data_IF_321363068356
#
_entry.id   IF_321363068356
#
_cell.length_a   1.000
_cell.length_b   1.000
_cell.length_c   1.000
_cell.angle_alpha   90.00
_cell.angle_beta   90.00
_cell.angle_gamma   90.00
#
_symmetry.space_group_name_H-M   'P 1'
#
loop_
_entity.id
_entity.type
_entity.pdbx_description
1 polymer ?
#
# COMPACT_ATOMS: atom_id res chain seq x y z
N UNK A 1 7.28 -1.85 8.28
CA UNK A 1 6.26 -0.63 8.09
C UNK A 1 6.76 -0.42 6.69
N UNK A 2 5.85 -0.95 6.15
CA UNK A 2 5.39 -0.62 4.65
C UNK A 2 5.54 0.12 3.97
N UNK A 3 5.80 0.39 2.68
CA UNK A 3 6.08 2.11 1.96
C UNK A 3 4.68 3.11 2.06
N UNK A 4 4.31 3.93 2.80
CA UNK A 4 3.26 4.37 3.27
C UNK A 4 2.96 5.77 2.24
N UNK A 5 1.59 6.15 1.92
CA UNK A 5 1.10 7.25 1.98
C UNK A 5 1.58 8.66 2.68
N UNK A 6 1.62 8.24 3.82
CA UNK A 6 2.24 8.97 5.07
C UNK A 6 3.56 9.74 5.27
N UNK A 7 4.57 9.31 4.28
CA UNK A 7 5.70 9.08 4.49
C UNK A 7 6.41 10.59 3.78
N UNK A 8 6.99 11.15 4.64
CA UNK A 8 7.24 12.06 3.48
C UNK A 8 8.14 11.79 2.04
N UNK A 9 9.04 11.08 2.17
CA UNK A 9 9.78 10.49 0.94
C UNK A 9 8.65 9.63 0.26
N UNK A 10 7.40 9.82 0.14
CA UNK A 10 6.57 8.90 -0.88
C UNK A 10 6.34 9.76 -1.87
N UNK A 11 6.66 9.18 -3.10
CA UNK A 11 7.13 9.55 -4.44
C UNK A 11 5.52 9.70 -5.44
N UNK A 12 4.78 9.14 -4.74
CA UNK A 12 3.17 9.66 -5.58
C UNK A 12 2.20 10.15 -4.45
N UNK A 13 2.50 11.19 -3.84
CA UNK A 13 1.78 12.46 -2.88
C UNK A 13 0.77 12.83 -4.55
N UNK A 14 1.04 13.06 -5.30
CA UNK A 14 0.20 13.45 -6.48
C UNK A 14 -0.73 12.48 -7.12
N UNK A 15 -0.45 11.25 -7.08
CA UNK A 15 -1.17 10.00 -7.22
C UNK A 15 -2.78 10.37 -5.93
N UNK A 16 -2.21 9.96 -5.07
CA UNK A 16 -2.67 10.14 -3.72
C UNK A 16 -3.85 11.34 -3.78
N UNK A 17 -3.06 12.40 -4.14
CA UNK A 17 -4.42 14.00 -4.50
C UNK A 17 -5.18 13.44 -5.46
N UNK A 18 -4.93 13.18 -6.57
CA UNK A 18 -5.74 12.75 -7.59
C UNK A 18 -6.76 11.82 -7.08
N UNK A 19 -6.23 10.69 -6.23
CA UNK A 19 -7.55 9.55 -5.96
C UNK A 19 -8.38 10.14 -4.61
N UNK A 20 -7.67 10.93 -3.70
CA UNK A 20 -8.81 11.63 -2.68
C UNK A 20 -9.41 12.94 -3.30
N UNK A 21 -9.36 13.74 -4.39
CA UNK A 21 -10.40 14.49 -4.85
C UNK A 21 -11.65 13.51 -5.72
N UNK A 22 -11.12 12.40 -6.42
CA UNK A 22 -12.31 11.35 -6.84
C UNK A 22 -12.83 11.01 -5.92
N UNK A 23 -12.32 10.56 -4.31
CA UNK A 23 -12.47 10.01 -3.01
C UNK A 23 -13.89 10.87 -2.97
N UNK A 24 -13.02 12.34 -2.87
CA UNK A 24 -14.36 13.57 -2.23
C UNK A 24 -15.22 13.58 -3.00
N UNK A 25 -15.48 13.23 -4.28
CA UNK A 25 -16.26 13.63 -5.15
C UNK A 25 -17.44 12.84 -4.89
N UNK A 26 -17.38 11.23 -4.65
CA UNK A 26 -18.04 9.82 -4.23
C UNK A 26 -18.55 10.49 -2.45
N UNK A 27 -17.98 10.92 -1.71
CA UNK A 27 -17.96 11.20 -0.21
C UNK A 27 -19.21 12.49 0.04
N UNK A 28 -19.08 13.17 -1.19
CA UNK A 28 -19.99 14.34 -1.16
C UNK A 28 -21.59 13.93 -2.10
N UNK A 29 -21.47 12.34 -2.58
CA UNK A 29 -23.13 12.71 -3.07
C UNK A 29 -23.97 11.80 -2.02
N UNK A 30 -25.29 11.94 -2.31
CA UNK A 30 -25.71 11.53 -1.75
C UNK A 30 -26.39 10.27 -1.69
N UNK A 31 -26.65 9.52 -0.42
CA UNK A 31 -26.73 8.03 -0.87
C UNK A 31 -27.80 7.46 -0.52
N UNK A 32 -28.52 6.50 -1.49
CA UNK A 32 -29.87 6.25 -1.68
C UNK A 32 -29.78 4.81 -0.55
N UNK A 33 -30.41 5.60 0.51
CA UNK A 33 -30.38 4.11 1.57
C UNK A 33 -31.93 4.01 1.56
N UNK A 34 -32.17 2.44 1.54
CA UNK A 34 -33.02 1.62 1.57
C UNK A 34 -33.68 1.62 3.43
N UNK A 35 -32.77 0.73 3.95
CA UNK A 35 -32.63 0.78 5.17
C UNK A 35 -31.68 1.21 6.42
N UNK A 36 -32.80 1.71 6.87
CA UNK A 36 -32.56 2.15 8.37
C UNK A 36 -32.34 1.13 9.58
N UNK A 37 -31.03 1.44 11.06
CA UNK A 37 -31.29 1.04 11.52
C UNK A 37 -30.80 2.25 12.71
N UNK A 38 -31.70 1.50 14.16
CA UNK A 38 -31.93 2.46 15.19
C UNK A 38 -30.69 2.39 15.78
N UNK A 39 -30.33 3.23 16.34
CA UNK A 39 -29.21 3.12 16.65
C UNK A 39 -29.68 2.95 18.58
N UNK A 40 -29.50 2.13 19.25
CA UNK A 40 -30.06 1.12 20.56
C UNK A 40 -29.70 1.73 21.59
N UNK A 41 -29.99 3.25 22.00
CA UNK A 41 -29.09 4.07 23.15
C UNK A 41 -29.21 3.85 24.47
N UNK A 42 -30.79 3.82 24.44
CA UNK A 42 -31.45 3.36 25.99
C UNK A 42 -30.78 1.99 26.49
N UNK A 43 -30.72 1.23 25.43
CA UNK A 43 -30.76 -0.39 25.46
C UNK A 43 -29.12 -0.01 25.78
N UNK A 44 -28.59 0.59 25.43
CA UNK A 44 -26.73 0.33 25.24
C UNK A 44 -26.21 0.80 26.80
N UNK A 45 -26.99 2.54 26.85
CA UNK A 45 -26.95 2.75 28.25
C UNK A 45 -27.03 1.78 29.40
N UNK A 46 -28.47 1.47 29.54
CA UNK A 46 -29.01 0.07 30.52
C UNK A 46 -27.68 -0.91 30.40
N UNK A 47 -27.06 -0.93 29.81
CA UNK A 47 -26.11 -2.53 30.10
C UNK A 47 -24.51 -1.95 30.41
N UNK A 48 -23.78 -0.86 29.83
CA UNK A 48 -22.83 -0.02 30.77
C UNK A 48 -22.89 0.40 31.61
N UNK A 49 -24.26 0.84 32.46
CA UNK A 49 -24.00 1.61 33.75
C UNK A 49 -24.70 0.71 34.47
N UNK A 50 -25.12 -0.84 34.33
CA UNK A 50 -25.49 -1.65 35.15
C UNK A 50 -25.06 -2.93 34.34
N UNK A 51 -23.98 -3.27 34.42
CA UNK A 51 -23.48 -4.87 34.16
C UNK A 51 -23.71 -5.85 34.16
N UNK A 52 -25.09 -5.95 35.59
CA UNK A 52 -25.87 -7.05 35.63
C UNK A 52 -27.07 -7.18 35.23
N UNK A 53 -26.92 -5.93 34.58
CA UNK A 53 -28.36 -6.51 33.27
C UNK A 53 -28.44 -7.07 32.20
N UNK A 54 -29.34 -7.79 31.99
CA UNK A 54 -29.35 -9.05 30.84
C UNK A 54 -28.58 -8.05 29.40
N UNK A 55 -27.75 -8.89 29.01
CA UNK A 55 -27.06 -8.32 27.52
C UNK A 55 -28.11 -8.36 26.54
N UNK A 56 -27.86 -8.05 25.65
CA UNK A 56 -29.21 -7.82 24.28
C UNK A 56 -28.19 -8.89 23.43
N UNK A 57 -29.42 -9.99 23.02
CA UNK A 57 -28.77 -11.13 22.43
C UNK A 57 -27.89 -10.73 21.11
N UNK A 58 -28.36 -9.56 20.35
CA UNK A 58 -27.25 -9.26 19.17
C UNK A 58 -26.11 -7.38 19.81
N UNK A 59 -25.37 -7.78 18.82
CA UNK A 59 -24.85 -6.06 19.34
C UNK A 59 -25.18 -5.59 17.43
N UNK A 60 -24.96 -4.36 17.99
CA UNK A 60 -25.38 -2.93 17.00
C UNK A 60 -23.75 -3.54 15.53
N UNK A 61 -22.96 -3.79 16.03
CA UNK A 61 -21.45 -3.98 15.40
C UNK A 61 -21.82 -5.00 13.99
N UNK A 62 -22.29 -6.56 15.09
CA UNK A 62 -22.48 -7.98 14.07
C UNK A 62 -23.33 -7.06 13.41
N UNK A 63 -24.64 -6.58 13.15
CA UNK A 63 -25.96 -6.19 12.78
C UNK A 63 -25.64 -5.80 11.82
N UNK A 64 -24.88 -4.18 11.66
CA UNK A 64 -23.84 -3.74 10.75
C UNK A 64 -23.07 -4.58 9.79
N UNK A 65 -22.31 -5.31 10.34
CA UNK A 65 -21.36 -6.21 9.81
C UNK A 65 -21.74 -7.03 8.91
N UNK A 66 -23.26 -7.89 9.32
CA UNK A 66 -24.02 -8.73 8.54
C UNK A 66 -24.67 -8.13 7.45
N UNK A 67 -25.02 -7.02 7.56
CA UNK A 67 -26.01 -6.00 6.28
C UNK A 67 -24.76 -5.68 5.37
N UNK A 68 -23.89 -5.16 5.55
CA UNK A 68 -22.40 -4.92 4.76
C UNK A 68 -21.82 -6.17 3.80
N UNK A 69 -21.76 -7.02 4.48
CA UNK A 69 -21.18 -8.68 4.24
C UNK A 69 -22.54 -9.26 3.43
N UNK A 70 -24.17 -9.29 3.32
CA UNK A 70 -24.88 -8.65 2.97
C UNK A 70 -25.13 -7.71 1.72
N UNK A 71 -23.88 -6.98 1.18
CA UNK A 71 -23.84 -6.15 0.47
C UNK A 71 -25.25 -5.08 0.44
N UNK A 72 -25.88 -4.81 1.70
CA UNK A 72 -27.22 -3.85 2.03
C UNK A 72 -26.10 -2.80 2.49
N UNK A 73 -26.81 -1.41 1.95
CA UNK A 73 -25.94 -0.34 2.07
C UNK A 73 -26.94 0.54 3.35
N UNK A 74 -27.02 0.01 4.31
CA UNK A 74 -27.84 0.67 5.88
C UNK A 74 -27.44 2.56 6.15
N UNK A 75 -28.45 3.02 6.85
CA UNK A 75 -27.78 4.19 7.25
C UNK A 75 -28.37 4.11 8.83
N UNK A 76 -27.21 4.62 9.81
CA UNK A 76 -27.82 4.44 11.18
C UNK A 76 -28.77 5.75 11.93
N UNK A 77 -29.63 5.81 12.05
CA UNK A 77 -30.75 6.80 12.34
C UNK A 77 -30.63 6.46 14.30
N UNK A 78 -30.95 8.37 14.82
CA UNK A 78 -30.99 8.15 16.33
C UNK A 78 -32.32 7.56 16.72
N UNK A 79 -32.40 6.74 18.25
CA UNK A 79 -33.26 6.11 18.25
C UNK A 79 -34.95 7.12 18.67
N UNK A 80 -34.67 8.52 18.43
CA UNK A 80 -35.42 9.44 18.41
C UNK A 80 -36.70 10.11 17.06
N UNK A 81 -35.66 9.56 16.24
CA UNK A 81 -35.76 9.52 14.53
C UNK A 81 -37.78 9.88 14.59
N UNK A 82 -38.39 10.54 14.87
CA UNK A 82 -39.88 10.30 13.91
C UNK A 82 -39.94 9.64 12.35
N UNK A 83 -39.59 10.60 11.12
CA UNK A 83 -39.93 10.60 10.08
C UNK A 83 -38.82 8.98 9.60
N UNK A 84 -39.65 8.03 9.41
CA UNK A 84 -38.59 7.22 8.60
C UNK A 84 -39.91 6.60 7.52
N UNK A 85 -40.43 7.18 7.10
CA UNK A 85 -41.64 7.15 5.81
C UNK A 85 -40.64 6.66 4.37
N UNK A 86 -39.18 7.66 4.28
CA UNK A 86 -38.02 7.45 3.15
C UNK A 86 -37.48 5.97 2.90
N UNK A 87 -37.81 5.40 4.01
CA UNK A 87 -36.62 3.96 4.03
C UNK A 87 -37.78 3.06 3.78
N UNK A 88 -37.48 1.84 2.74
CA UNK A 88 -38.12 0.87 2.69
C UNK A 88 -38.49 -0.36 4.01
N UNK A 89 -37.47 0.47 5.13
CA UNK A 89 -37.45 -0.80 6.06
C UNK A 89 -36.52 -0.15 7.37
N UNK A 90 -37.05 -0.29 8.67
CA UNK A 90 -36.10 0.10 9.80
C UNK A 90 -36.17 -1.17 10.88
N UNK A 91 -34.83 -1.27 10.79
CA UNK A 91 -34.66 -2.41 11.84
C UNK A 91 -34.32 -2.01 13.09
N UNK A 92 -34.43 -2.22 14.03
CA UNK A 92 -34.10 -2.38 15.46
C UNK A 92 -33.49 -3.43 16.15
N UNK A 93 -32.77 -3.24 17.53
CA UNK A 93 -32.43 -3.86 18.51
C UNK A 93 -33.10 -3.95 19.47
N UNK A 94 -33.37 -5.31 20.16
CA UNK A 94 -34.04 -5.33 21.40
C UNK A 94 -33.20 -6.36 22.22
N UNK A 95 -33.78 -6.63 23.41
CA UNK A 95 -33.01 -7.19 24.33
C UNK A 95 -32.67 -8.94 23.84
N UNK A 96 -34.40 -9.51 22.92
CA UNK A 96 -34.32 -10.61 22.57
C UNK A 96 -34.38 -11.13 21.33
N UNK A 97 -33.87 -10.27 20.72
CA UNK A 97 -34.06 -10.02 19.43
C UNK A 97 -34.11 -9.00 17.79
N UNK A 98 -34.52 -9.35 16.90
CA UNK A 98 -33.99 -7.88 15.78
C UNK A 98 -35.65 -8.25 16.00
N UNK A 99 -36.36 -6.33 15.50
CA UNK A 99 -37.12 -5.84 14.93
C UNK A 99 -37.24 -5.47 13.51
N UNK A 100 -38.15 -5.71 12.64
CA UNK A 100 -38.48 -4.36 11.17
C UNK A 100 -39.97 -4.02 11.90
N UNK A 101 -39.70 -2.56 12.15
CA UNK A 101 -40.45 -1.49 13.00
C UNK A 101 -41.65 -1.20 12.00
N UNK A 102 -41.65 -1.46 10.39
CA UNK A 102 -42.57 -1.19 9.61
C UNK A 102 -43.96 -2.19 9.46
N UNK A 103 -43.24 -3.60 9.75
CA UNK A 103 -44.43 -5.02 9.31
C UNK A 103 -43.89 -5.37 10.78
N UNK A 104 -43.58 -4.88 12.14
CA UNK A 104 -43.23 -5.67 13.19
C UNK A 104 -43.15 -6.96 12.90
N UNK A 105 -42.45 -7.29 12.04
CA UNK A 105 -41.54 -9.24 12.11
C UNK A 105 -40.47 -8.55 12.83
N UNK A 106 -40.14 -10.28 13.86
CA UNK A 106 -39.27 -10.20 14.72
C UNK A 106 -38.52 -11.63 14.19
N UNK A 107 -37.06 -11.46 14.83
CA UNK A 107 -36.04 -12.40 14.50
C UNK A 107 -35.18 -12.84 15.52
N UNK A 108 -35.15 -14.05 15.65
CA UNK A 108 -34.49 -14.58 16.60
C UNK A 108 -33.05 -14.69 16.44
N UNK A 109 -32.30 -14.69 15.15
CA UNK A 109 -31.07 -15.02 14.21
C UNK A 109 -31.01 -13.69 13.16
N UNK A 110 -29.76 -13.38 12.91
CA UNK A 110 -29.14 -13.33 11.47
C UNK A 110 -29.46 -13.65 10.26
N UNK A 111 -30.08 -15.11 10.11
CA UNK A 111 -30.07 -15.70 9.32
C UNK A 111 -31.74 -15.63 8.86
N UNK A 112 -32.47 -15.84 10.11
CA UNK A 112 -33.77 -15.37 9.58
C UNK A 112 -34.46 -14.05 9.21
N UNK A 113 -33.23 -12.92 9.53
CA UNK A 113 -33.53 -11.41 9.01
C UNK A 113 -33.00 -11.34 7.31
N UNK A 114 -32.09 -12.28 7.23
CA UNK A 114 -31.21 -11.74 5.70
C UNK A 114 -31.93 -12.86 5.01
N UNK A 115 -32.73 -14.17 5.09
CA UNK A 115 -34.23 -14.58 4.46
C UNK A 115 -35.58 -13.33 4.19
N UNK A 116 -35.70 -12.47 5.39
CA UNK A 116 -37.06 -11.73 4.97
C UNK A 116 -36.41 -10.80 4.31
N UNK A 117 -34.99 -9.73 4.43
CA UNK A 117 -34.97 -9.09 3.32
C UNK A 117 -34.64 -9.43 2.14
N UNK A 118 -34.24 -10.14 1.76
CA UNK A 118 -34.34 -10.99 0.34
C UNK A 118 -35.60 -11.14 -0.14
N UNK A 119 -36.64 -11.13 0.49
CA UNK A 119 -38.51 -11.86 0.20
C UNK A 119 -38.93 -10.11 0.25
N UNK A 120 -38.55 -9.41 0.60
CA UNK A 120 -39.15 -8.14 1.10
C UNK A 120 -39.09 -7.10 0.96
N UNK A 121 -37.48 -6.77 0.16
CA UNK A 121 -36.93 -5.58 -0.31
C UNK A 121 -36.31 -5.88 -0.99
N UNK A 122 -36.63 -4.58 -2.68
CA UNK A 122 -36.05 -4.86 -3.50
C UNK A 122 -34.78 -4.25 -3.57
N UNK A 123 -33.52 -5.39 -3.79
CA UNK A 123 -32.57 -5.37 -4.08
C UNK A 123 -32.06 -4.37 -5.80
N UNK A 124 -31.50 -3.18 -5.60
CA UNK A 124 -31.73 -2.58 -6.70
C UNK A 124 -30.29 -3.00 -7.52
N UNK A 125 -29.23 -3.31 -6.65
CA UNK A 125 -27.37 -3.34 -7.01
C UNK A 125 -27.32 -4.48 -6.39
N UNK A 126 -26.49 -5.39 -6.97
CA UNK A 126 -25.54 -6.39 -6.02
C UNK A 126 -24.40 -6.63 -6.97
N UNK A 127 -23.40 -6.93 -6.17
CA UNK A 127 -21.99 -7.86 -6.66
C UNK A 127 -21.90 -8.91 -6.94
N UNK A 128 -21.80 -9.67 -7.44
CA UNK A 128 -21.60 -10.99 -8.13
C UNK A 128 -20.29 -11.74 -8.02
N UNK A 129 -19.95 -12.85 -7.26
CA UNK A 129 -18.53 -13.51 -7.89
C UNK A 129 -18.91 -14.22 -8.78
N UNK A 130 -17.17 -14.88 -9.95
CA UNK A 130 -17.34 -16.14 -10.87
C UNK A 130 -18.25 -17.22 -11.06
N UNK A 131 -18.75 -16.97 -9.35
CA UNK A 131 -19.35 -18.33 -9.21
C UNK A 131 -21.12 -18.14 -9.28
N UNK A 132 -21.53 -16.80 -8.87
CA UNK A 132 -22.87 -16.67 -8.97
C UNK A 132 -23.08 -15.84 -7.95
N UNK A 133 -23.03 -16.04 -7.06
CA UNK A 133 -23.10 -15.73 -5.09
C UNK A 133 -22.36 -14.58 -5.38
N UNK A 134 -22.94 -13.98 -4.00
CA UNK A 134 -22.77 -12.58 -3.68
C UNK A 134 -21.02 -12.48 -3.50
N UNK A 135 -20.32 -11.43 -4.27
CA UNK A 135 -19.22 -11.43 -3.52
C UNK A 135 -19.31 -10.74 -1.77
N UNK A 136 -18.24 -11.47 -1.29
CA UNK A 136 -17.87 -11.26 0.25
C UNK A 136 -16.82 -10.17 0.36
N UNK A 137 -16.08 -9.45 1.34
CA UNK A 137 -15.54 -8.64 1.56
C UNK A 137 -15.33 -7.74 0.70
N UNK A 138 -17.12 -7.19 0.93
CA UNK A 138 -16.74 -5.64 -0.26
C UNK A 138 -17.99 -4.79 0.56
N UNK A 139 -17.54 -3.03 0.57
CA UNK A 139 -18.53 -2.55 0.62
C UNK A 139 -19.15 -1.59 -0.65
N UNK A 140 -20.56 -1.92 -0.50
CA UNK A 140 -21.49 -1.82 -1.80
C UNK A 140 -22.31 -0.53 -1.85
N UNK A 141 -21.93 0.63 -2.31
CA UNK A 141 -22.68 1.96 -2.29
C UNK A 141 -23.09 2.50 -3.40
N UNK A 142 -24.60 2.45 -3.49
CA UNK A 142 -25.49 3.04 -4.61
C UNK A 142 -25.63 4.62 -4.03
N UNK A 143 -25.97 5.43 -5.21
CA UNK A 143 -26.17 6.73 -4.87
C UNK A 143 -27.36 7.18 -5.41
N UNK A 144 -28.06 8.55 -5.45
CA UNK A 144 -29.41 8.99 -5.53
C UNK A 144 -29.22 9.53 -7.73
N UNK A 145 -27.68 9.57 -7.80
CA UNK A 145 -27.58 9.70 -9.09
C UNK A 145 -28.01 8.41 -9.93
N UNK A 146 -27.75 7.56 -9.18
CA UNK A 146 -27.45 6.17 -9.91
C UNK A 146 -26.17 5.70 -10.20
N UNK A 147 -25.10 6.30 -9.42
CA UNK A 147 -23.25 5.64 -9.98
C UNK A 147 -23.39 4.66 -8.59
N UNK A 148 -22.30 4.34 -8.49
CA UNK A 148 -22.21 2.97 -7.76
C UNK A 148 -20.56 3.27 -7.30
N UNK A 149 -20.29 2.59 -5.82
CA UNK A 149 -19.17 2.71 -5.64
C UNK A 149 -19.17 1.17 -5.26
N UNK A 150 -18.32 0.32 -5.15
CA UNK A 150 -17.65 -0.84 -4.61
C UNK A 150 -16.13 -0.91 -4.11
N UNK A 151 -16.07 -0.68 -2.75
CA UNK A 151 -14.47 -0.63 -2.01
C UNK A 151 -14.24 -2.61 -1.49
N UNK A 152 -13.33 -2.79 -1.70
CA UNK A 152 -12.93 -4.14 -1.95
C UNK A 152 -12.10 -3.93 -0.09
N UNK A 153 -12.75 -5.02 1.00
CA UNK A 153 -12.43 -4.55 2.42
C UNK A 153 -11.07 -5.98 2.35
N UNK A 154 -10.37 -6.92 1.07
CA UNK A 154 -9.50 -8.20 1.28
C UNK A 154 -8.52 -7.58 1.15
N UNK A 155 -7.39 -7.99 1.66
CA UNK A 155 -5.97 -7.81 1.57
C UNK A 155 -5.54 -9.02 0.48
N UNK A 156 -6.89 -9.40 -0.43
CA UNK A 156 -6.72 -10.02 -1.63
C UNK A 156 -7.16 -9.49 -2.86
N UNK A 157 -6.21 -9.95 -4.16
CA UNK A 157 -7.23 -9.38 -5.23
C UNK A 157 -8.79 -10.72 -4.72
N UNK A 158 -9.54 -10.22 -5.75
CA UNK A 158 -10.84 -10.89 -5.52
C UNK A 158 -11.00 -10.89 -7.33
N UNK A 159 -9.97 -11.04 -8.44
CA UNK A 159 -10.42 -10.97 -9.60
C UNK A 159 -11.23 -10.58 -10.16
N UNK A 160 -12.28 -11.46 -10.99
CA UNK A 160 -13.15 -10.30 -11.71
C UNK A 160 -14.57 -10.36 -11.01
N UNK A 161 -14.68 -9.46 -11.16
CA UNK A 161 -16.47 -9.41 -10.23
C UNK A 161 -17.78 -8.77 -10.76
N UNK A 162 -18.73 -9.35 -11.10
CA UNK A 162 -19.86 -9.12 -12.00
C UNK A 162 -21.02 -8.27 -10.90
N UNK A 163 -20.81 -6.60 -10.94
CA UNK A 163 -22.15 -5.73 -10.88
C UNK A 163 -23.56 -6.13 -11.44
N UNK A 164 -24.33 -6.13 -11.15
CA UNK A 164 -25.96 -6.67 -11.46
C UNK A 164 -26.61 -5.21 -11.21
N UNK A 165 -27.37 -4.85 -12.04
CA UNK A 165 -28.24 -3.36 -11.77
C UNK A 165 -29.75 -3.99 -11.84
N UNK A 166 -30.80 -2.97 -11.41
CA UNK A 166 -32.13 -3.60 -11.28
C UNK A 166 -32.97 -3.66 -13.01
N UNK A 167 -32.05 -3.15 -13.17
CA UNK A 167 -32.66 -3.22 -14.76
C UNK A 167 -32.01 -4.16 -15.80
N UNK A 168 -31.35 -5.36 -14.99
CA UNK A 168 -30.98 -6.55 -15.40
C UNK A 168 -30.15 -6.31 -16.19
N UNK A 169 -29.16 -4.94 -16.86
CA UNK A 169 -27.72 -4.67 -17.00
C UNK A 169 -26.65 -5.33 -15.91
N UNK A 170 -25.58 -6.02 -16.57
CA UNK A 170 -24.56 -5.97 -16.10
C UNK A 170 -23.00 -5.69 -16.25
N UNK A 171 -22.21 -5.06 -15.70
CA UNK A 171 -21.09 -4.69 -15.65
C UNK A 171 -19.83 -5.49 -14.84
N UNK A 172 -19.05 -6.10 -15.80
CA UNK A 172 -17.86 -6.97 -15.31
C UNK A 172 -16.76 -5.68 -15.02
N UNK A 173 -15.87 -6.05 -14.00
CA UNK A 173 -15.15 -5.53 -13.32
C UNK A 173 -13.60 -6.41 -13.02
N UNK A 174 -12.45 -6.01 -12.93
CA UNK A 174 -11.30 -6.40 -12.10
C UNK A 174 -11.25 -5.55 -10.31
N UNK A 175 -11.43 -6.39 -9.29
CA UNK A 175 -11.56 -5.77 -8.40
C UNK A 175 -10.10 -6.51 -7.39
N UNK A 176 -9.36 -5.40 -7.52
CA UNK A 176 -7.93 -6.19 -7.11
C UNK A 176 -8.01 -5.60 -5.25
N UNK A 177 -6.90 -5.82 -4.82
CA UNK A 177 -6.27 -5.71 -3.04
C UNK A 177 -6.88 -4.34 -2.73
N UNK A 178 -7.57 -4.58 -2.02
CA UNK A 178 -7.84 -3.29 -1.38
C UNK A 178 -8.41 -1.99 -2.51
N UNK A 179 -8.68 -2.36 -3.46
CA UNK A 179 -9.29 -2.32 -4.84
C UNK A 179 -10.47 -1.10 -4.84
N UNK A 180 -10.91 -0.04 -5.69
CA UNK A 180 -12.55 0.57 -5.76
C UNK A 180 -12.98 0.49 -7.02
N UNK A 181 -13.97 -0.12 -6.88
CA UNK A 181 -14.62 0.18 -8.48
C UNK A 181 -15.64 1.13 -8.47
N UNK A 182 -15.87 1.64 -9.28
CA UNK A 182 -16.96 2.89 -9.88
C UNK A 182 -17.68 2.38 -10.86
N UNK A 183 -19.16 2.62 -10.71
CA UNK A 183 -19.46 3.09 -11.90
C UNK A 183 -20.26 3.73 -12.06
N UNK A 184 -20.40 4.61 -13.22
CA UNK A 184 -21.26 5.62 -13.48
C UNK A 184 -22.43 5.42 -14.38
N UNK A 185 -23.61 5.76 -14.50
CA UNK A 185 -24.93 5.54 -15.46
C UNK A 185 -24.14 5.37 -17.35
N UNK A 186 -24.31 4.09 -17.43
CA UNK A 186 -24.38 4.14 -19.31
C UNK A 186 -22.67 3.66 -19.00
N UNK A 187 -22.11 3.36 -18.07
CA UNK A 187 -20.77 3.00 -18.28
C UNK A 187 -20.85 1.17 -18.87
N UNK A 188 -20.18 1.33 -19.67
CA UNK A 188 -19.93 -0.54 -20.72
C UNK A 188 -18.65 -1.03 -19.94
N UNK A 189 -19.02 -2.64 -19.61
CA UNK A 189 -18.07 -3.41 -18.81
C UNK A 189 -16.62 -3.53 -19.70
N UNK A 190 -15.68 -3.19 -18.60
CA UNK A 190 -14.43 -2.67 -18.63
C UNK A 190 -13.40 -3.85 -18.64
N UNK A 191 -13.42 -4.88 -18.68
CA UNK A 191 -12.20 -5.52 -18.56
C UNK A 191 -11.52 -5.45 -19.28
N UNK A 192 -10.31 -5.27 -19.25
CA UNK A 192 -9.02 -4.21 -19.99
C UNK A 192 -8.97 -5.76 -21.20
N UNK A 193 -8.94 -6.13 -21.85
CA UNK A 193 -8.41 -7.01 -23.02
C UNK A 193 -7.05 -6.32 -23.70
N UNK A 194 -6.43 -7.51 -24.18
CA UNK A 194 -5.08 -7.60 -24.78
C UNK A 194 -4.02 -7.11 -23.87
N UNK A 195 -3.80 -7.47 -22.80
CA UNK A 195 -2.51 -6.75 -22.12
C UNK A 195 -1.34 -7.63 -21.79
N UNK A 196 0.08 -6.90 -22.22
CA UNK A 196 1.26 -7.14 -22.17
C UNK A 196 1.55 -7.14 -20.56
N UNK A 197 1.72 -8.81 -20.22
CA UNK A 197 1.78 -8.57 -18.38
C UNK A 197 3.18 -9.17 -18.85
N UNK A 198 4.19 -8.17 -18.52
CA UNK A 198 5.52 -7.90 -17.65
C UNK A 198 5.84 -8.85 -16.21
N UNK A 199 6.71 -10.05 -16.80
CA UNK A 199 6.92 -10.77 -15.55
C UNK A 199 7.65 -10.14 -14.24
N UNK A 200 7.06 -10.18 -13.02
CA UNK A 200 7.87 -9.64 -12.23
C UNK A 200 9.58 -10.57 -11.75
N UNK A 201 9.44 -11.73 -11.95
CA UNK A 201 10.44 -12.54 -12.05
C UNK A 201 11.41 -12.15 -13.33
N UNK A 202 11.15 -11.87 -14.18
CA UNK A 202 11.94 -11.64 -15.70
C UNK A 202 13.31 -10.94 -14.70
N UNK A 203 14.62 -11.86 -15.39
CA UNK A 203 15.73 -10.85 -15.38
C UNK A 203 15.59 -9.85 -16.38
N UNK A 204 15.90 -8.44 -16.02
CA UNK A 204 16.05 -7.45 -17.04
C UNK A 204 17.72 -6.60 -16.65
N UNK A 205 17.78 -6.01 -17.67
CA UNK A 205 18.74 -4.86 -17.19
C UNK A 205 18.06 -3.66 -16.58
N UNK A 206 19.07 -3.06 -15.47
CA UNK A 206 18.60 -2.11 -14.72
C UNK A 206 20.01 -1.59 -14.72
N UNK A 207 19.35 0.10 -13.90
CA UNK A 207 20.37 0.95 -13.82
C UNK A 207 19.92 1.64 -12.27
N UNK A 208 20.41 1.50 -11.25
CA UNK A 208 20.13 1.95 -9.71
C UNK A 208 20.10 4.20 -10.14
N UNK A 209 19.39 4.62 -9.33
CA UNK A 209 19.13 6.21 -9.34
C UNK A 209 20.01 6.65 -8.14
N UNK A 210 20.52 5.62 -7.42
CA UNK A 210 21.55 5.83 -6.21
C UNK A 210 22.34 4.82 -5.44
N UNK A 211 23.72 4.78 -5.02
CA UNK A 211 24.57 3.85 -4.88
C UNK A 211 23.45 3.20 -4.14
N UNK A 212 23.71 1.74 -3.93
CA UNK A 212 23.53 0.34 -2.70
C UNK A 212 23.92 0.99 -1.10
N UNK A 213 23.51 0.31 -0.43
CA UNK A 213 23.67 0.55 0.88
C UNK A 213 24.01 -0.17 1.33
N UNK A 214 24.94 -0.45 2.56
CA UNK A 214 24.82 -1.20 4.07
C UNK A 214 24.27 -0.41 5.12
N UNK A 215 23.20 -0.87 5.94
CA UNK A 215 22.81 0.09 7.35
C UNK A 215 24.23 -1.19 8.41
N UNK A 216 25.21 -0.19 9.10
CA UNK A 216 26.25 -0.72 9.97
C UNK A 216 25.35 -1.32 11.15
N UNK A 217 25.49 -2.65 11.74
CA UNK A 217 24.74 -2.80 12.88
C UNK A 217 26.36 -3.29 13.93
N UNK A 218 26.24 -1.90 14.54
CA UNK A 218 26.86 -2.69 15.34
C UNK A 218 26.71 -3.45 16.73
N UNK A 219 27.70 -4.45 16.69
CA UNK A 219 27.08 -5.19 18.45
C UNK A 219 27.78 -4.57 19.58
N UNK A 220 27.62 -5.12 20.77
CA UNK A 220 27.78 -4.55 21.93
C UNK A 220 29.22 -4.01 22.36
N UNK A 221 30.11 -4.76 21.58
CA UNK A 221 31.66 -3.94 21.60
C UNK A 221 31.92 -2.78 20.65
N UNK A 222 30.76 -2.47 20.19
CA UNK A 222 30.75 -0.73 19.08
C UNK A 222 31.45 -1.62 17.39
N UNK A 223 31.26 -2.75 17.66
CA UNK A 223 32.33 -3.59 15.87
C UNK A 223 31.14 -3.93 15.16
N UNK A 224 31.53 -4.09 14.03
CA UNK A 224 30.82 -4.00 12.83
C UNK A 224 31.76 -5.03 12.01
N UNK A 225 31.78 -6.37 11.46
CA UNK A 225 32.59 -6.65 10.53
C UNK A 225 31.56 -7.06 9.24
N UNK A 226 32.09 -7.08 8.07
CA UNK A 226 32.11 -6.62 6.81
C UNK A 226 32.58 -7.49 5.63
N UNK A 227 32.34 -8.18 4.90
CA UNK A 227 33.18 -8.75 3.77
C UNK A 227 33.24 -8.62 2.36
N UNK A 228 34.59 -8.30 2.01
CA UNK A 228 34.52 -7.84 0.03
C UNK A 228 35.02 -9.48 -0.33
N UNK A 229 34.41 -9.37 -1.25
CA UNK A 229 34.78 -10.35 -2.22
C UNK A 229 35.52 -9.85 -3.43
N UNK A 230 35.89 -8.92 -3.56
CA UNK A 230 36.51 -7.64 -4.57
C UNK A 230 37.11 -6.70 -3.77
N UNK A 231 38.03 -5.80 -4.40
CA UNK A 231 38.70 -4.51 -4.33
C UNK A 231 37.00 -3.57 -4.60
N UNK A 232 36.69 -2.41 -4.21
CA UNK A 232 35.34 -2.00 -4.11
C UNK A 232 36.01 -0.22 -4.00
N UNK A 233 35.66 0.76 -5.28
CA UNK A 233 36.24 1.99 -5.28
C UNK A 233 35.01 2.71 -5.34
N UNK A 234 35.22 4.58 -4.89
CA UNK A 234 33.76 4.95 -4.64
C UNK A 234 33.40 4.80 -3.30
N UNK A 235 33.57 4.23 -2.07
CA UNK A 235 32.80 4.03 -0.83
C UNK A 235 32.90 5.03 -0.52
N UNK A 236 31.19 5.32 0.38
CA UNK A 236 31.22 6.84 0.88
C UNK A 236 31.03 5.73 2.49
N UNK A 237 31.24 6.10 3.87
CA UNK A 237 31.01 6.24 5.22
C UNK A 237 30.39 7.08 5.43
N UNK A 238 28.58 6.98 5.99
CA UNK A 238 28.04 8.53 6.42
C UNK A 238 27.65 8.01 8.06
N UNK A 239 27.88 9.00 8.81
CA UNK A 239 27.57 8.82 9.75
C UNK A 239 27.33 9.93 10.53
N UNK A 240 26.16 9.69 11.60
CA UNK A 240 25.21 10.25 12.26
C UNK A 240 26.08 11.59 12.85
N UNK A 241 25.42 12.70 12.98
CA UNK A 241 25.38 13.93 13.99
C UNK A 241 25.39 13.89 14.99
N UNK A 242 26.04 14.38 16.10
CA UNK A 242 25.68 14.65 17.68
C UNK A 242 26.15 15.68 18.28
N UNK A 243 25.15 16.31 19.04
CA UNK A 243 25.13 17.60 19.28
C UNK A 243 24.06 18.55 18.96
N UNK A 244 23.59 19.56 20.13
CA UNK A 244 22.48 20.73 19.97
C UNK A 244 22.42 21.45 18.81
N UNK A 245 21.09 21.57 17.94
CA UNK A 245 20.83 22.15 16.89
C UNK A 245 21.29 23.29 15.50
N UNK A 246 21.97 23.74 17.03
CA UNK A 246 22.14 25.19 17.12
C UNK A 246 24.19 25.03 16.34
N UNK A 247 24.84 24.35 16.66
CA UNK A 247 26.15 24.10 15.87
C UNK A 247 26.16 23.40 14.25
N UNK A 248 26.07 24.21 13.38
CA UNK A 248 26.82 23.65 12.26
C UNK A 248 27.75 22.76 11.71
N UNK A 249 28.14 22.76 12.69
CA UNK A 249 29.23 21.55 12.59
C UNK A 249 29.35 20.65 14.05
N UNK A 250 28.51 19.90 14.63
CA UNK A 250 27.97 19.30 15.45
C UNK A 250 29.08 18.05 15.25
N UNK A 251 29.29 17.46 16.38
CA UNK A 251 30.63 16.69 16.59
C UNK A 251 30.04 14.99 15.71
N UNK A 252 30.54 14.37 15.18
CA UNK A 252 29.64 13.02 14.23
C UNK A 252 30.00 12.05 15.72
N UNK A 253 29.52 10.77 15.07
CA UNK A 253 29.98 9.42 15.53
C UNK A 253 31.56 9.64 14.98
N UNK A 254 32.62 8.65 15.46
CA UNK A 254 33.93 9.31 15.49
C UNK A 254 33.98 7.19 15.06
N UNK A 255 34.41 7.28 13.94
CA UNK A 255 34.40 5.83 13.47
C UNK A 255 35.78 5.44 13.12
N UNK A 256 36.36 4.15 13.33
CA UNK A 256 37.70 3.73 12.86
C UNK A 256 37.32 2.71 11.76
N UNK A 257 37.87 2.67 10.49
CA UNK A 257 37.74 1.37 9.74
C UNK A 257 39.17 0.81 9.58
N UNK A 258 39.29 -0.36 9.78
CA UNK A 258 40.25 -1.24 9.82
C UNK A 258 42.18 0.02 10.72
N UNK A 259 41.12 -0.29 12.06
CA UNK A 259 42.17 0.49 12.84
C UNK A 259 42.35 1.78 12.50
N UNK A 260 41.88 2.61 11.20
CA UNK A 260 42.43 4.00 10.65
C UNK A 260 41.16 4.53 10.87
N UNK A 261 41.58 5.95 11.87
CA UNK A 261 40.42 6.90 11.78
C UNK A 261 39.57 7.11 10.12
N UNK A 262 38.39 7.51 10.02
CA UNK A 262 37.80 7.57 9.21
C UNK A 262 37.33 9.12 8.92
N UNK A 263 37.92 10.55 8.95
CA UNK A 263 37.25 11.18 8.48
C UNK A 263 35.73 11.79 7.64
N UNK A 264 34.73 12.08 8.78
CA UNK A 264 33.38 11.76 8.58
C UNK A 264 32.80 13.84 8.63
N UNK A 265 33.07 14.54 7.67
CA UNK A 265 33.24 16.17 7.51
C UNK A 265 32.10 16.16 6.65
N UNK A 266 31.95 16.00 5.24
CA UNK A 266 31.38 16.86 4.39
C UNK A 266 29.73 16.27 4.42
N UNK A 267 28.94 17.73 3.94
CA UNK A 267 27.37 17.76 3.82
C UNK A 267 26.80 16.31 3.21
N UNK A 268 26.18 15.63 4.08
CA UNK A 268 25.17 14.46 3.88
C UNK A 268 24.44 14.50 2.48
N UNK A 269 24.98 14.31 1.37
CA UNK A 269 23.89 14.12 -0.35
C UNK A 269 23.25 12.67 -0.30
N UNK A 270 23.61 11.29 0.50
CA UNK A 270 23.04 10.13 -0.08
C UNK A 270 21.92 9.38 0.35
N UNK A 271 21.70 10.31 1.73
CA UNK A 271 20.18 10.31 1.98
C UNK A 271 19.33 10.87 2.12
N UNK A 272 17.99 10.77 2.29
CA UNK A 272 16.74 11.31 1.88
C UNK A 272 17.02 13.03 2.25
N UNK A 273 16.39 13.86 2.13
CA UNK A 273 16.45 15.16 2.64
C UNK A 273 15.94 15.34 3.68
N UNK A 274 14.88 14.71 4.12
CA UNK A 274 14.61 15.06 5.82
C UNK A 274 15.65 14.40 6.80
N UNK A 275 16.71 13.47 6.01
CA UNK A 275 17.78 12.40 7.20
C UNK A 275 18.85 13.39 7.04
N UNK A 276 19.17 14.07 5.76
CA UNK A 276 20.67 14.53 5.48
C UNK A 276 21.27 14.88 6.08
N UNK A 277 20.39 16.01 6.89
CA UNK A 277 20.94 17.15 7.75
C UNK A 277 21.41 16.40 9.19
N UNK A 278 21.01 15.37 9.10
CA UNK A 278 21.78 14.60 11.02
C UNK A 278 22.62 14.14 10.18
N UNK A 279 23.36 13.95 9.34
CA UNK A 279 24.47 13.01 8.55
C UNK A 279 25.33 13.90 8.24
N UNK A 280 26.53 13.08 8.31
CA UNK A 280 27.96 13.96 7.47
C UNK A 280 28.63 12.33 6.31
N UNK A 281 29.15 12.49 5.70
CA UNK A 281 30.05 11.99 4.40
C UNK A 281 31.84 11.61 4.99
N UNK A 282 31.99 10.89 4.57
CA UNK A 282 33.61 10.73 4.70
C UNK A 282 33.82 11.36 3.17
N UNK A 283 35.04 11.60 2.27
CA UNK A 283 35.82 11.42 1.07
C UNK A 283 35.65 10.04 0.61
N UNK A 284 35.31 9.99 -0.62
CA UNK A 284 35.23 8.46 -1.26
C UNK A 284 36.71 7.67 -0.78
N UNK A 285 36.13 6.41 -0.59
CA UNK A 285 37.60 5.48 0.02
C UNK A 285 37.76 4.13 -1.42
N UNK A 286 38.52 3.52 -1.37
CA UNK A 286 38.80 1.77 -1.52
C UNK A 286 39.04 1.29 -0.77
N UNK A 287 38.03 0.53 -0.93
CA UNK A 287 37.96 -0.92 0.15
C UNK A 287 39.04 -2.11 -0.77
N UNK A 288 40.03 -2.94 0.02
CA UNK A 288 40.48 -4.14 -0.51
C UNK A 288 39.60 -5.74 -0.35
N UNK A 289 39.45 -6.11 -1.19
CA UNK A 289 39.04 -7.48 -0.96
C UNK A 289 39.35 -7.92 0.10
N UNK A 290 38.81 -8.71 0.67
CA UNK A 290 38.73 -9.02 2.22
C UNK A 290 38.01 -8.30 3.48
N UNK A 291 38.27 -9.19 4.85
CA UNK A 291 37.75 -8.47 5.77
C UNK A 291 37.44 -7.02 6.13
N UNK A 292 37.15 -6.92 6.56
CA UNK A 292 37.20 -5.64 7.39
C UNK A 292 36.26 -5.23 8.32
N UNK A 293 36.92 -4.24 9.44
CA UNK A 293 36.00 -3.94 10.77
C UNK A 293 35.77 -2.46 10.66
N UNK A 294 34.68 -2.44 10.66
CA UNK A 294 34.15 -0.77 11.53
C UNK A 294 33.88 -0.83 12.65
N UNK A 295 34.42 -0.20 13.59
CA UNK A 295 34.35 0.66 14.68
C UNK A 295 33.92 1.51 14.92
N UNK A 296 32.98 1.66 16.29
CA UNK A 296 32.76 3.11 17.06
C UNK A 296 34.40 3.76 17.84
N UNK A 297 34.56 4.46 18.02
CA UNK A 297 35.82 5.24 18.63
C UNK A 297 35.26 5.69 20.24
N UNK A 298 33.93 6.48 19.63
CA UNK A 298 33.40 6.64 21.16
C UNK A 298 32.21 5.33 21.60
N UNK A 299 31.69 5.22 22.81
CA UNK A 299 30.61 4.66 23.17
C UNK A 299 29.08 5.09 23.21
N UNK A 300 28.92 5.89 21.83
CA UNK A 300 27.45 6.33 21.24
C UNK A 300 27.04 5.42 21.23
N UNK A 301 25.58 5.81 21.73
CA UNK A 301 24.00 4.56 21.55
C UNK A 301 23.92 4.40 20.18
N UNK A 302 23.88 3.14 19.38
CA UNK A 302 23.32 3.10 18.05
C UNK A 302 21.60 2.77 18.39
N UNK A 303 20.57 3.36 17.45
CA UNK A 303 19.59 3.47 17.51
C UNK A 303 18.74 2.82 16.01
N UNK A 304 17.67 2.17 16.56
CA UNK A 304 17.06 1.26 15.44
C UNK A 304 16.42 2.57 13.87
N UNK A 305 16.23 3.31 14.24
CA UNK A 305 15.52 4.82 14.02
C UNK A 305 16.58 5.48 13.26
N UNK A 306 17.45 5.85 14.33
CA UNK A 306 18.34 6.80 13.79
C UNK A 306 20.05 5.81 13.49
N UNK A 307 20.41 5.58 13.00
CA UNK A 307 21.61 4.73 12.79
C UNK A 307 22.85 5.15 12.97
N UNK A 308 23.88 4.87 13.60
CA UNK A 308 25.05 5.66 13.48
C UNK A 308 26.16 5.85 12.45
N UNK A 309 25.96 4.64 11.59
CA UNK A 309 26.73 4.80 10.00
C UNK A 309 25.73 3.55 9.33
N UNK A 310 26.27 4.27 8.06
CA UNK A 310 25.82 3.70 6.60
C UNK A 310 27.00 3.48 6.06
N UNK A 311 27.09 3.06 5.51
CA UNK A 311 28.34 2.11 3.81
C UNK A 311 27.83 2.27 2.44
N UNK A 312 28.06 3.45 1.44
CA UNK A 312 27.44 3.40 0.51
C UNK A 312 28.30 3.00 -0.39
N UNK A 313 27.55 2.24 -1.85
CA UNK A 313 28.48 2.48 -2.94
C UNK A 313 27.85 1.51 -3.99
N UNK A 314 28.80 1.04 -4.99
CA UNK A 314 28.27 0.23 -6.06
C UNK A 314 28.71 -1.09 -5.84
N UNK A 315 27.70 -1.52 -4.94
CA UNK A 315 28.14 -3.35 -4.51
C UNK A 315 26.30 -4.13 -4.42
N UNK A 316 26.33 -5.23 -4.12
CA UNK A 316 25.14 -6.09 -3.74
C UNK A 316 25.78 -6.21 -2.20
N UNK A 317 24.87 -6.35 -1.39
CA UNK A 317 24.65 -6.45 -0.11
C UNK A 317 24.02 -7.74 0.10
N UNK A 318 24.61 -9.07 0.11
CA UNK A 318 24.45 -10.39 0.56
C UNK A 318 24.26 -10.44 2.40
N UNK A 319 24.01 -11.80 2.46
CA UNK A 319 23.45 -11.97 3.71
C UNK A 319 25.37 -12.41 4.92
N UNK A 320 24.82 -11.99 6.34
CA UNK A 320 26.16 -11.45 6.98
C UNK A 320 26.92 -10.45 6.16
N UNK A 321 26.86 -9.24 6.06
CA UNK A 321 27.20 -8.42 5.47
C UNK A 321 28.24 -8.54 4.74
N UNK A 322 28.18 -9.41 3.55
CA UNK A 322 28.90 -10.08 2.46
C UNK A 322 28.63 -9.09 1.17
N UNK A 323 29.74 -7.81 0.77
CA UNK A 323 29.91 -7.08 -0.25
C UNK A 323 30.40 -7.84 -1.20
N UNK A 324 29.60 -7.63 -2.55
CA UNK A 324 29.95 -8.41 -3.56
C UNK A 324 29.80 -7.60 -5.16
N UNK A 325 29.68 -8.00 -6.34
CA UNK A 325 29.29 -7.41 -7.44
C UNK A 325 27.85 -7.15 -7.63
N UNK A 326 26.89 -6.05 -8.19
CA UNK A 326 25.65 -5.97 -8.43
C UNK A 326 25.61 -6.84 -10.00
N UNK A 327 24.72 -7.93 -9.64
CA UNK A 327 24.13 -8.31 -10.84
C UNK A 327 24.27 -7.19 -12.32
N UNK A 328 24.13 -7.70 -13.44
CA UNK A 328 24.00 -6.96 -14.59
C UNK A 328 22.24 -7.17 -15.28
N UNK A 329 21.77 -8.28 -14.48
CA UNK A 329 20.11 -8.16 -14.50
C UNK A 329 19.64 -8.55 -13.06
N UNK A 330 18.38 -8.02 -12.95
CA UNK A 330 17.82 -7.89 -11.71
C UNK A 330 16.30 -8.23 -11.97
N UNK A 331 15.32 -8.68 -11.35
CA UNK A 331 13.97 -9.03 -11.29
C UNK A 331 13.18 -7.62 -10.50
N UNK A 332 12.24 -7.56 -11.27
CA UNK A 332 10.96 -6.25 -10.28
C UNK A 332 10.47 -6.70 -8.81
N UNK A 333 10.29 -8.30 -8.75
CA UNK A 333 10.30 -8.89 -7.03
C UNK A 333 11.19 -9.01 -6.53
N UNK A 334 12.45 -9.77 -6.64
CA UNK A 334 12.98 -10.09 -6.00
C UNK A 334 14.72 -9.00 -6.29
N UNK A 335 14.71 -8.23 -6.27
CA UNK A 335 15.72 -7.10 -6.34
C UNK A 335 16.67 -7.18 -5.09
N UNK A 336 15.47 -7.19 -3.93
CA UNK A 336 15.83 -7.51 -2.00
C UNK A 336 16.62 -9.00 -2.36
N UNK A 337 16.38 -9.77 -2.60
CA UNK A 337 17.38 -10.91 -2.42
C UNK A 337 18.53 -11.14 -3.32
N UNK A 338 18.50 -10.03 -5.11
CA UNK A 338 19.41 -10.17 -5.61
C UNK A 338 20.53 -9.24 -5.06
N UNK A 339 20.78 -8.39 -3.71
CA UNK A 339 22.26 -7.77 -3.25
C UNK A 339 21.21 -6.41 -2.96
N UNK A 340 20.19 -5.79 -2.92
CA UNK A 340 19.61 -4.39 -2.92
C UNK A 340 18.55 -4.75 -1.43
N UNK A 341 19.44 -5.51 -0.60
CA UNK A 341 18.51 -5.58 0.71
C UNK A 341 17.82 -4.64 1.61
N UNK A 342 19.44 -3.70 1.54
CA UNK A 342 19.36 -1.96 1.76
C UNK A 342 19.36 -0.55 0.96
N UNK A 343 18.62 -1.54 -0.30
CA UNK A 343 18.81 -0.20 -0.63
C UNK A 343 17.00 0.42 -0.91
N UNK A 344 17.92 2.11 -1.02
CA UNK A 344 16.75 3.13 -1.41
C UNK A 344 16.87 3.88 -2.11
N UNK A 345 15.88 4.05 -3.18
CA UNK A 345 15.98 4.98 -4.57
C UNK A 345 14.99 4.35 -5.29
N UNK A 346 15.69 4.42 -6.60
CA UNK A 346 14.63 4.03 -7.99
C UNK A 346 15.79 3.27 -8.54
N UNK A 347 15.24 1.68 -9.26
CA UNK A 347 15.59 1.24 -10.16
C UNK A 347 14.70 0.86 -11.31
N UNK A 348 15.23 1.82 -12.53
CA UNK A 348 15.14 1.69 -14.19
C UNK A 348 15.48 0.41 -14.55
N UNK A 349 14.62 -0.40 -15.14
CA UNK A 349 14.23 -1.69 -15.83
C UNK A 349 14.30 -1.45 -17.29
N UNK A 350 15.02 -2.28 -17.75
CA UNK A 350 15.06 -1.70 -19.56
C UNK A 350 14.71 -2.93 -20.31
N UNK A 351 13.84 -3.16 -21.09
CA UNK A 351 13.76 -4.15 -22.21
C UNK A 351 13.31 -3.52 -23.58
N UNK A 352 13.33 -4.06 -24.75
CA UNK A 352 12.70 -3.78 -25.78
C UNK A 352 11.90 -4.40 -26.20
N UNK A 353 11.26 -4.19 -26.71
CA UNK A 353 9.53 -5.56 -26.57
C UNK A 353 8.25 -4.72 -27.48
N UNK A 354 7.90 -6.10 -27.81
CA UNK A 354 6.92 -6.09 -28.86
C UNK A 354 5.34 -5.96 -28.73
N UNK A 355 4.82 -4.62 -28.87
CA UNK A 355 3.76 -4.26 -28.30
C UNK A 355 2.01 -5.11 -29.50
N UNK A 356 2.50 -6.46 -30.31
CA UNK A 356 1.76 -7.15 -30.64
C UNK A 356 0.17 -6.94 -30.49
N UNK A 357 -0.92 -5.70 -31.16
CA UNK A 357 -1.91 -5.77 -30.73
C UNK A 357 -2.59 -5.26 -28.94
N UNK A 358 -1.34 -5.22 -28.19
CA UNK A 358 -1.50 -4.92 -27.35
C UNK A 358 -2.05 -3.30 -26.77
N UNK A 359 -3.30 -3.71 -25.59
CA UNK A 359 -3.49 -2.39 -25.50
C UNK A 359 -2.95 -1.50 -24.28
N UNK A 360 -2.73 -2.46 -23.06
CA UNK A 360 -2.33 -2.26 -21.62
C UNK A 360 -1.35 -3.01 -21.22
N UNK A 361 0.04 -2.39 -20.69
CA UNK A 361 0.77 -3.03 -19.98
C UNK A 361 0.52 -3.11 -18.44
N UNK A 362 0.83 -4.69 -17.98
CA UNK A 362 0.04 -4.89 -16.44
C UNK A 362 1.99 -5.57 -15.82
N UNK A 363 1.92 -4.69 -14.97
CA UNK A 363 3.30 -5.20 -14.20
C UNK A 363 2.79 -5.72 -12.38
N UNK A 364 3.63 -6.79 -12.02
CA UNK A 364 2.98 -6.98 -10.84
C UNK A 364 4.66 -6.23 -9.77
N UNK A 365 4.10 -5.10 -9.30
CA UNK A 365 5.45 -4.29 -8.72
C UNK A 365 5.51 -4.65 -7.07
N UNK A 366 4.56 -5.62 -6.57
CA UNK A 366 4.63 -5.91 -5.07
C UNK A 366 4.15 -4.48 -4.35
N UNK A 367 3.30 -3.93 -4.38
CA UNK A 367 3.02 -2.37 -4.03
C UNK A 367 3.69 -1.42 -4.20
N UNK A 368 5.32 -1.47 -4.95
CA UNK A 368 6.19 -0.18 -4.99
C UNK A 368 5.33 0.54 -6.18
N UNK A 369 5.64 1.71 -5.79
CA UNK A 369 5.20 3.11 -7.07
C UNK A 369 5.98 2.61 -8.14
N UNK A 370 5.43 2.69 -9.22
CA UNK A 370 6.16 2.13 -10.70
C UNK A 370 5.84 3.15 -11.58
N UNK A 371 7.00 3.69 -12.54
CA UNK A 371 6.03 4.35 -13.98
C UNK A 371 7.05 3.99 -14.83
N UNK A 372 5.82 4.01 -15.94
CA UNK A 372 6.42 3.28 -17.20
C UNK A 372 6.49 4.26 -18.49
N UNK A 373 7.81 4.19 -19.09
CA UNK A 373 8.28 4.76 -20.71
C UNK A 373 7.85 4.11 -21.54
N UNK A 374 7.73 4.35 -22.95
CA UNK A 374 7.90 3.88 -23.81
C UNK A 374 8.70 4.97 -24.50
N UNK A 375 9.68 4.16 -25.61
CA UNK A 375 10.70 5.13 -26.26
C UNK A 375 11.18 6.75 -25.45
N UNK A 376 11.04 6.70 -24.15
CA UNK A 376 11.74 7.35 -23.26
C UNK A 376 10.27 8.73 -22.86
N UNK A 377 9.15 8.52 -23.38
CA UNK A 377 7.83 9.03 -22.83
C UNK A 377 7.51 8.16 -21.87
N UNK A 378 6.76 9.18 -20.83
CA UNK A 378 6.08 8.67 -19.65
C UNK A 378 4.90 8.14 -20.15
N UNK A 379 4.13 6.93 -19.97
CA UNK A 379 2.71 6.73 -19.97
C UNK A 379 2.36 6.75 -18.90
N UNK A 380 2.66 7.32 -17.30
CA UNK A 380 1.96 7.42 -15.77
C UNK A 380 3.05 6.79 -15.48
N UNK A 381 2.41 7.43 -13.93
CA UNK A 381 3.32 6.77 -12.89
C UNK A 381 1.67 6.21 -11.58
N UNK A 382 1.91 4.98 -11.22
CA UNK A 382 1.26 4.36 -10.45
C UNK A 382 1.53 3.91 -9.00
N UNK A 383 0.74 4.20 -7.97
CA UNK A 383 0.94 3.58 -6.68
C UNK A 383 0.34 2.93 -5.80
N UNK A 384 -0.75 1.97 -6.48
CA UNK A 384 -1.62 1.22 -6.04
C UNK A 384 -1.99 0.44 -6.96
N UNK A 385 -2.62 -0.67 -6.60
CA UNK A 385 -3.48 -1.63 -7.76
C UNK A 385 -4.37 -0.75 -8.25
N UNK A 386 -5.13 -1.37 -9.67
CA UNK A 386 -4.52 -1.98 -10.35
C UNK A 386 -3.13 -1.41 -11.07
N UNK A 387 -1.72 -1.97 -11.64
CA UNK A 387 -0.67 -1.76 -11.67
C UNK A 387 -0.34 -2.02 -13.56
N UNK A 388 -1.62 -1.10 -13.85
CA UNK A 388 -1.93 -1.51 -15.37
C UNK A 388 -2.00 -0.43 -15.94
N UNK A 389 -1.42 0.19 -17.25
CA UNK A 389 -0.94 1.18 -18.14
C UNK A 389 -1.60 1.26 -19.42
N UNK A 390 -2.40 2.14 -19.79
CA UNK A 390 -2.73 1.80 -21.17
C UNK A 390 -1.99 2.56 -22.28
N UNK A 391 -1.74 1.73 -23.26
CA UNK A 391 -0.64 2.20 -24.35
C UNK A 391 -1.33 3.10 -25.54
N UNK A 392 -0.74 4.30 -25.23
CA UNK A 392 -0.76 5.32 -26.35
C UNK A 392 -1.21 4.58 -28.19
N UNK A 393 -2.17 5.31 -29.02
CA UNK A 393 -1.99 4.31 -30.22
C UNK A 393 -0.88 4.73 -30.94
N UNK A 394 -0.28 5.47 -30.67
CA UNK A 394 1.11 5.47 -31.56
C UNK A 394 1.88 4.69 -31.35
N UNK A 395 2.04 3.98 -30.12
CA UNK A 395 2.90 2.98 -30.00
C UNK A 395 2.83 1.31 -30.39
N UNK A 396 1.00 1.38 -30.33
CA UNK A 396 0.90 -0.68 -30.47
C UNK A 396 1.29 -0.79 -31.89
N UNK A 397 1.33 -2.09 -31.67
CA UNK A 397 1.86 -2.95 -32.87
C UNK A 397 3.44 -2.54 -33.36
N UNK A 398 4.32 -1.69 -32.16
CA UNK A 398 5.69 -1.43 -32.50
C UNK A 398 6.35 -2.17 -31.83
N UNK A 399 7.42 -2.36 -31.96
CA UNK A 399 8.71 -2.95 -31.27
C UNK A 399 9.15 -1.50 -30.60
N UNK A 400 9.35 -1.70 -29.26
CA UNK A 400 9.68 -0.06 -28.56
C UNK A 400 10.44 -0.19 -27.65
N UNK A 401 11.49 0.54 -26.72
CA UNK A 401 11.60 0.75 -25.78
C UNK A 401 11.25 0.89 -24.45
N UNK A 402 11.09 -0.38 -23.98
CA UNK A 402 10.06 -0.22 -22.73
C UNK A 402 11.55 0.14 -21.28
N UNK A 403 10.90 1.24 -20.74
CA UNK A 403 11.31 1.38 -19.25
C UNK A 403 10.55 1.03 -17.94
N UNK A 404 10.75 1.03 -17.05
CA UNK A 404 10.15 0.62 -16.33
C UNK A 404 10.70 1.03 -14.70
N UNK A 405 10.66 2.37 -14.27
CA UNK A 405 11.01 2.85 -12.89
C UNK A 405 10.17 2.68 -11.79
N UNK A 406 10.61 1.46 -10.92
CA UNK A 406 10.49 1.06 -9.08
C UNK A 406 10.65 2.33 -8.18
N UNK A 407 9.96 2.92 -7.23
CA UNK A 407 10.49 3.92 -6.36
C UNK A 407 10.61 2.82 -5.36
N UNK A 408 11.77 2.66 -4.61
CA UNK A 408 11.53 1.93 -3.02
C UNK A 408 11.08 2.47 -1.80
N UNK A 409 11.21 1.49 -0.82
CA UNK A 409 11.23 2.94 0.44
C UNK A 409 12.58 2.57 1.40
N UNK A 410 12.71 3.92 1.81
CA UNK A 410 13.83 3.84 2.82
C UNK A 410 13.88 3.08 4.05
N UNK A 411 12.91 2.39 4.34
CA UNK A 411 12.68 1.46 5.68
C UNK A 411 13.58 0.39 5.51
N UNK A 412 14.06 -0.20 4.84
CA UNK A 412 15.46 -1.19 4.63
C UNK A 412 16.52 -0.57 5.55
N UNK A 413 16.65 0.70 5.02
CA UNK A 413 18.29 1.37 5.71
C UNK A 413 17.61 1.32 7.19
N UNK A 414 16.97 1.73 7.67
CA UNK A 414 16.16 1.46 9.25
C UNK A 414 16.35 0.27 10.01
N UNK A 415 15.76 -1.09 9.10
CA UNK A 415 16.31 -2.12 9.18
C UNK A 415 14.91 -2.57 10.11
N UNK A 416 14.69 -3.52 10.68
CA UNK A 416 13.14 -4.09 11.26
C UNK A 416 13.39 -3.52 12.75
N UNK A 417 12.49 -3.21 12.88
CA UNK A 417 11.90 -3.40 14.42
C UNK A 417 11.94 -5.07 15.15
N UNK A 418 13.36 -5.27 15.50
CA UNK A 418 12.91 -6.30 16.42
C UNK A 418 11.94 -6.19 17.62
N UNK A 419 10.51 -7.14 17.35
CA UNK A 419 10.21 -7.32 18.71
C UNK A 419 11.01 -7.75 19.87
#
# INVERSE_FOLDING_TARGET
MTFNPTQPWFKALKELGEDAQKASLYAGKESDYKIAVRYPQTLTASTLFNPDNVKPAFQLAELLGNLYDWQWNPILIEEETEDVSVYESVISIGLNGITEEKTGAFFHSFDELAVWLEQNIRRDIRVENTSGGLADNILLKKFKDNSICVVSLSDKSQGELTLKLDNGETCIFEMPEYGVFTYEPGQVSSIKKNVLPISPDELMEYKLTAPNAMRVFFDESGKCEFYLDKDIDNVTLVARKFGDAVSLFGDTVSLKLDEKEVLVIQSCQLLPEEFKNLYMESDKLTLKKGKHLLSLIDKKRDYTYLPSAFLFGDFSLKKDNQLGQLSETLSIRSFKNQGLLNYAGGIEFKKTETLNGKEYISIDTGGLVAEVFINGQSIGRKAWAPFLWKIPLKYRNKTVDLRILIATSIQPLFGELKK
#
